data_IF_901836121709
#
_entry.id   IF_901836121709
#
_cell.length_a   1.000
_cell.length_b   1.000
_cell.length_c   1.000
_cell.angle_alpha   90.00
_cell.angle_beta   90.00
_cell.angle_gamma   90.00
#
_symmetry.space_group_name_H-M   'P 1'
#
loop_
_entity.id
_entity.type
_entity.pdbx_description
1 polymer ?
#
# COMPACT_ATOMS: atom_id res chain seq x y z
N UNK A 1 -16.56 -20.08 14.49
CA UNK A 1 -15.27 -19.41 14.08
C UNK A 1 -15.17 -17.69 14.84
N UNK A 2 -14.20 -17.23 15.34
CA UNK A 2 -14.57 -16.07 16.10
C UNK A 2 -13.26 -14.79 15.06
N UNK A 3 -13.64 -14.92 13.68
CA UNK A 3 -12.71 -14.37 13.19
C UNK A 3 -12.87 -12.77 13.31
N UNK A 4 -11.66 -12.23 13.33
CA UNK A 4 -11.07 -10.84 13.61
C UNK A 4 -10.34 -10.18 12.68
N UNK A 5 -10.83 -8.94 12.22
CA UNK A 5 -9.92 -7.90 11.39
C UNK A 5 -9.27 -6.87 11.98
N UNK A 6 -8.22 -6.73 12.69
CA UNK A 6 -7.41 -5.09 13.03
C UNK A 6 -7.18 -4.56 12.30
N UNK A 7 -6.90 -3.73 12.10
CA UNK A 7 -6.16 -2.79 11.21
C UNK A 7 -6.10 -1.36 11.43
N UNK A 8 -5.16 -0.07 10.31
CA UNK A 8 -5.10 0.93 10.30
C UNK A 8 -4.66 1.07 9.00
N UNK A 9 -5.52 2.01 7.81
CA UNK A 9 -5.58 2.31 6.75
C UNK A 9 -5.49 4.14 6.49
N UNK A 10 -5.24 4.05 5.08
CA UNK A 10 -5.23 5.37 4.60
C UNK A 10 -6.40 6.33 4.99
N UNK A 11 -7.87 5.59 5.10
CA UNK A 11 -9.09 5.97 5.11
C UNK A 11 -9.35 6.50 7.03
N UNK A 12 -8.06 5.52 7.97
CA UNK A 12 -8.41 6.23 9.33
C UNK A 12 -7.50 7.03 10.09
N UNK A 13 -6.47 6.51 9.75
CA UNK A 13 -5.12 7.16 9.55
C UNK A 13 -4.48 7.78 8.78
N UNK A 14 -4.00 9.12 8.85
CA UNK A 14 -2.66 10.08 8.02
C UNK A 14 -1.63 9.15 7.55
N UNK A 15 -0.84 9.38 7.09
CA UNK A 15 0.77 8.54 6.76
C UNK A 15 1.75 8.71 7.58
N UNK A 16 1.46 10.09 8.54
CA UNK A 16 2.83 10.29 9.52
C UNK A 16 1.84 9.19 10.72
N UNK A 17 1.22 8.63 11.02
CA UNK A 17 0.81 7.70 11.89
C UNK A 17 0.92 6.39 11.24
N UNK A 18 0.60 6.09 10.20
CA UNK A 18 0.38 4.68 9.38
C UNK A 18 1.77 4.41 9.49
N UNK A 19 3.04 4.76 9.11
CA UNK A 19 4.06 4.70 9.07
C UNK A 19 4.89 3.95 9.98
N UNK A 20 4.15 4.37 11.41
CA UNK A 20 4.65 4.25 12.81
C UNK A 20 4.22 2.42 12.68
N UNK A 21 3.34 2.07 12.25
CA UNK A 21 2.68 0.57 12.06
C UNK A 21 3.27 0.19 10.81
N UNK A 22 3.94 0.59 9.89
CA UNK A 22 4.59 -0.46 8.66
C UNK A 22 5.83 -1.59 9.22
N UNK A 23 4.73 -2.69 9.14
CA UNK A 23 5.56 -4.01 9.15
C UNK A 23 6.51 -3.96 7.99
N UNK A 24 7.82 -4.26 8.18
CA UNK A 24 8.56 -5.23 7.31
C UNK A 24 8.62 -6.69 7.21
N UNK A 25 8.78 -7.60 6.28
CA UNK A 25 8.62 -8.26 6.27
C UNK A 25 9.13 -9.64 7.76
N UNK A 26 10.45 -8.89 8.24
CA UNK A 26 10.69 -9.51 9.55
C UNK A 26 9.89 -9.20 10.56
N UNK A 27 9.28 -7.77 10.42
CA UNK A 27 8.82 -7.75 12.01
C UNK A 27 7.08 -8.36 11.74
N UNK A 28 6.70 -8.57 10.61
CA UNK A 28 5.10 -9.44 9.93
C UNK A 28 5.70 -10.76 10.94
N UNK A 29 6.64 -11.37 10.47
CA UNK A 29 7.16 -12.67 11.06
C UNK A 29 7.64 -12.88 12.36
N UNK A 30 7.91 -11.84 13.14
CA UNK A 30 7.88 -11.86 14.59
C UNK A 30 6.28 -11.15 15.07
N UNK A 31 5.51 -10.89 14.51
CA UNK A 31 4.03 -10.07 15.07
C UNK A 31 3.51 -11.85 14.97
N UNK A 32 3.26 -12.45 13.86
CA UNK A 32 3.17 -13.97 13.80
C UNK A 32 3.40 -14.70 14.79
N UNK A 33 4.87 -14.74 14.78
CA UNK A 33 5.32 -15.60 16.17
C UNK A 33 4.71 -15.19 17.51
N UNK A 34 4.48 -13.98 17.72
CA UNK A 34 3.82 -13.45 19.16
C UNK A 34 2.92 -13.97 19.19
N UNK A 35 1.76 -13.65 18.20
CA UNK A 35 0.69 -14.30 17.86
C UNK A 35 0.22 -15.90 18.21
N UNK A 36 1.19 -16.68 17.66
CA UNK A 36 1.00 -18.09 17.93
C UNK A 36 1.05 -18.37 19.37
N UNK A 37 1.84 -17.62 20.12
CA UNK A 37 2.35 -17.87 21.54
C UNK A 37 1.39 -17.21 22.04
N UNK A 38 -0.16 -16.68 21.88
CA UNK A 38 -0.85 -16.10 22.31
C UNK A 38 -2.02 -17.39 22.56
N UNK A 39 -2.27 -18.39 23.83
CA UNK A 39 -3.27 -19.06 23.82
C UNK A 39 -4.80 -19.19 23.14
N UNK A 40 -5.11 -17.68 23.12
CA UNK A 40 -6.64 -17.34 22.33
C UNK A 40 -6.63 -17.73 21.33
N UNK A 41 -5.72 -17.48 20.46
CA UNK A 41 -5.19 -17.22 18.88
C UNK A 41 -5.05 -18.71 18.15
N UNK A 42 -6.12 -19.08 17.31
CA UNK A 42 -5.83 -20.41 16.34
C UNK A 42 -5.39 -20.49 15.53
N UNK A 43 -5.31 -18.99 14.40
CA UNK A 43 -4.69 -19.00 13.12
C UNK A 43 -4.84 -17.36 13.12
N UNK A 44 -3.99 -17.20 12.08
CA UNK A 44 -3.53 -16.06 11.98
C UNK A 44 -2.89 -15.35 10.63
N UNK A 45 -3.15 -14.31 9.93
CA UNK A 45 -1.81 -13.66 9.11
C UNK A 45 -1.94 -11.98 9.25
N UNK A 46 -0.99 -11.56 8.38
CA UNK A 46 -0.83 -10.02 8.54
C UNK A 46 -0.30 -9.95 7.15
N UNK A 47 -1.11 -8.47 7.03
CA UNK A 47 -0.76 -8.22 5.43
C UNK A 47 -0.58 -6.11 5.68
N UNK A 48 0.91 -5.91 5.35
CA UNK A 48 1.22 -4.54 5.68
C UNK A 48 1.45 -4.00 4.30
N UNK A 49 1.13 -3.31 3.62
CA UNK A 49 1.20 -2.38 2.44
C UNK A 49 1.55 -0.75 2.60
N UNK A 50 1.53 -0.17 1.43
CA UNK A 50 1.72 1.14 1.63
C UNK A 50 0.37 1.69 1.84
N UNK A 51 -0.46 1.13 2.09
CA UNK A 51 -2.15 1.56 2.10
C UNK A 51 -2.43 1.50 3.58
N UNK A 52 -2.00 -0.11 4.14
CA UNK A 52 -2.84 -0.98 5.13
C UNK A 52 -1.76 -1.35 5.71
N UNK A 53 -1.80 -1.65 7.26
CA UNK A 53 -1.54 -2.64 7.84
C UNK A 53 -2.26 -3.67 9.21
N UNK A 54 -2.65 -4.56 8.26
CA UNK A 54 -4.23 -5.65 8.86
C UNK A 54 -3.32 -6.49 9.71
N UNK A 55 -3.98 -7.07 10.70
CA UNK A 55 -3.63 -8.12 11.26
C UNK A 55 -5.37 -9.33 11.32
N UNK A 56 -5.35 -10.39 10.67
CA UNK A 56 -6.16 -10.67 10.79
C UNK A 56 -6.34 -12.31 12.12
N UNK A 57 -7.27 -12.52 12.24
CA UNK A 57 -7.11 -13.28 13.76
C UNK A 57 -7.97 -14.32 13.65
N UNK A 58 -7.94 -15.50 13.87
CA UNK A 58 -9.37 -16.59 14.22
C UNK A 58 -9.00 -16.81 15.63
N UNK A 59 -10.17 -16.45 16.61
CA UNK A 59 -9.61 -16.80 18.31
C UNK A 59 -10.93 -17.71 18.70
N UNK A 60 -10.61 -18.32 20.25
CA UNK A 60 -11.07 -19.22 20.35
C UNK A 60 -12.82 -18.72 21.23
N UNK A 61 -12.58 -17.36 21.96
CA UNK A 61 -13.25 -16.68 22.75
C UNK A 61 -13.76 -15.77 22.07
N UNK A 62 -14.86 -14.93 21.50
CA UNK A 62 -15.53 -14.21 20.98
C UNK A 62 -15.18 -12.71 21.77
N UNK A 63 -14.56 -12.43 23.37
CA UNK A 63 -14.08 -11.86 24.24
C UNK A 63 -12.64 -11.21 24.26
N UNK A 64 -12.07 -11.81 23.37
CA UNK A 64 -10.92 -11.51 22.76
C UNK A 64 -10.27 -10.10 23.15
N UNK A 65 -9.56 -9.66 23.74
CA UNK A 65 -8.98 -7.82 24.03
C UNK A 65 -8.23 -7.81 22.72
N UNK A 66 -8.63 -7.32 21.33
CA UNK A 66 -7.86 -7.02 19.95
C UNK A 66 -6.73 -5.58 20.39
N UNK A 67 -7.29 -4.78 22.00
CA UNK A 67 -5.92 -4.00 21.83
C UNK A 67 -4.85 -4.90 22.01
N UNK A 68 -4.60 -5.91 22.65
CA UNK A 68 -3.37 -7.20 23.05
C UNK A 68 -2.86 -7.30 21.33
N UNK A 69 -3.13 -6.96 20.11
CA UNK A 69 -2.88 -7.39 18.98
C UNK A 69 -2.37 -5.97 18.56
N UNK A 70 -2.85 -4.74 18.88
CA UNK A 70 -2.15 -3.43 18.97
C UNK A 70 -0.55 -3.35 19.48
N UNK A 71 -1.15 -3.63 20.95
CA UNK A 71 0.18 -4.01 22.02
C UNK A 71 1.00 -4.36 21.02
N UNK A 72 1.24 -5.69 20.86
CA UNK A 72 2.13 -6.28 20.25
C UNK A 72 2.70 -5.74 18.87
N UNK A 73 2.20 -5.09 18.02
CA UNK A 73 2.93 -4.12 16.65
C UNK A 73 3.43 -3.36 17.46
N UNK A 74 2.97 -2.06 18.81
CA UNK A 74 3.58 -1.17 19.01
C UNK A 74 5.16 -1.81 19.97
N UNK A 75 5.13 -3.24 20.49
CA UNK A 75 6.40 -3.52 21.04
C UNK A 75 7.07 -3.89 19.71
N UNK A 76 6.71 -4.35 18.65
CA UNK A 76 7.64 -4.42 17.60
C UNK A 76 8.37 -3.43 17.27
N UNK A 77 7.84 -2.38 16.88
CA UNK A 77 7.93 -1.12 16.42
C UNK A 77 8.96 -0.46 17.39
N UNK A 78 9.02 -0.92 18.51
CA UNK A 78 9.28 0.04 19.98
C UNK A 78 8.83 1.85 19.71
N UNK A 79 7.43 1.11 19.58
CA UNK A 79 6.31 2.80 20.13
C UNK A 79 5.80 2.34 21.47
N UNK A 80 5.54 3.53 21.99
CA UNK A 80 5.25 3.39 23.47
C UNK A 80 3.56 3.26 23.24
N UNK A 81 3.02 1.97 23.17
CA UNK A 81 1.50 2.25 23.34
C UNK A 81 0.67 3.36 24.30
N UNK A 82 -0.13 3.82 23.70
CA UNK A 82 -1.07 4.55 24.38
C UNK A 82 -3.03 4.28 23.59
N UNK A 83 -3.29 4.24 24.77
CA UNK A 83 -5.35 3.75 24.56
C UNK A 83 -5.45 4.91 23.47
N UNK A 84 -5.36 5.90 23.20
CA UNK A 84 -5.75 6.73 21.86
C UNK A 84 -5.27 6.70 20.65
N UNK A 85 -4.06 5.56 20.98
CA UNK A 85 -3.99 4.92 19.10
C UNK A 85 -5.15 4.10 18.65
N UNK A 86 -5.84 3.95 19.66
CA UNK A 86 -7.16 2.72 18.93
C UNK A 86 -7.68 3.71 18.33
N UNK A 87 -7.89 4.80 18.22
CA UNK A 87 -8.88 5.78 17.71
C UNK A 87 -8.39 5.75 16.16
N UNK A 88 -7.35 5.63 15.69
CA UNK A 88 -6.61 5.19 14.11
C UNK A 88 -7.56 3.89 13.80
N UNK A 89 -7.86 2.56 14.66
CA UNK A 89 -7.53 1.28 14.22
C UNK A 89 -9.15 1.06 13.81
N UNK A 90 -8.91 0.56 13.29
CA UNK A 90 -11.09 -0.54 13.27
C UNK A 90 -10.65 -1.78 13.59
N UNK A 91 -11.81 -2.65 13.04
CA UNK A 91 -11.96 -3.38 14.07
C UNK A 91 -13.11 -4.32 13.63
N UNK A 92 -13.07 -5.20 12.82
CA UNK A 92 -14.02 -5.61 12.43
C UNK A 92 -14.62 -7.46 12.97
N UNK A 93 -15.55 -8.01 12.98
CA UNK A 93 -15.64 -9.21 13.46
C UNK A 93 -17.18 -10.40 12.58
N UNK A 94 -16.56 -11.43 12.33
CA UNK A 94 -16.79 -12.61 11.93
C UNK A 94 -17.19 -11.80 10.44
N UNK A 95 -18.40 -11.83 9.96
CA UNK A 95 -18.69 -11.61 8.31
C UNK A 95 -18.59 -10.19 7.97
N UNK A 96 -18.62 -9.18 8.99
CA UNK A 96 -18.15 -7.79 8.64
C UNK A 96 -16.51 -8.16 7.99
N UNK A 97 -15.58 -8.71 8.73
CA UNK A 97 -14.15 -9.44 8.84
C UNK A 97 -14.14 -9.94 7.03
N UNK A 98 -15.05 -10.77 7.00
CA UNK A 98 -14.99 -11.62 5.68
C UNK A 98 -15.56 -10.92 4.74
N UNK A 99 -16.36 -9.98 4.84
CA UNK A 99 -16.39 -8.94 3.58
C UNK A 99 -15.30 -7.91 3.55
N UNK A 100 -14.73 -7.32 4.42
CA UNK A 100 -13.60 -6.63 4.38
C UNK A 100 -12.24 -7.25 3.93
N UNK A 101 -12.58 -8.38 4.10
CA UNK A 101 -11.11 -9.41 3.17
C UNK A 101 -10.90 -9.16 2.09
N UNK A 102 -12.64 -9.61 1.84
CA UNK A 102 -12.80 -10.04 0.38
C UNK A 102 -12.85 -9.02 -1.06
N UNK A 103 -13.22 -7.48 -0.31
CA UNK A 103 -13.12 -5.68 -0.12
C UNK A 103 -12.08 -6.05 -0.96
N UNK A 104 -11.06 -5.75 0.01
CA UNK A 104 -9.81 -5.57 -0.23
C UNK A 104 -8.54 -6.49 -1.27
N UNK A 105 -9.19 -7.91 -0.92
CA UNK A 105 -8.18 -8.51 -2.26
C UNK A 105 -9.40 -8.64 -3.26
N UNK A 106 -10.43 -8.05 -3.56
CA UNK A 106 -11.08 -7.26 -4.77
C UNK A 106 -10.39 -6.01 -5.43
N UNK A 107 -9.65 -5.25 -4.49
CA UNK A 107 -9.60 -3.98 -4.69
C UNK A 107 -10.59 -2.78 -4.75
N UNK A 108 -11.55 -3.05 -3.82
CA UNK A 108 -12.55 -2.30 -3.67
C UNK A 108 -12.41 -1.47 -2.35
N UNK A 109 -11.49 -2.02 -1.55
CA UNK A 109 -11.15 -0.99 0.01
C UNK A 109 -9.46 -0.89 -0.59
N UNK A 110 -9.48 -0.30 -1.25
CA UNK A 110 -8.05 0.49 -2.00
C UNK A 110 -8.07 1.66 -2.30
N UNK A 111 -6.34 2.81 -2.11
CA UNK A 111 -6.69 4.06 -3.08
C UNK A 111 -6.92 4.28 -3.79
N UNK A 112 -6.65 3.44 -4.54
CA UNK A 112 -6.62 2.99 -6.27
C UNK A 112 -7.48 1.81 -6.27
N UNK A 113 -8.87 2.19 -6.48
CA UNK A 113 -9.82 1.30 -6.84
C UNK A 113 -9.82 0.43 -8.24
N UNK A 114 -9.64 -0.93 -7.71
CA UNK A 114 -9.17 -2.00 -8.86
C UNK A 114 -7.91 -2.10 -9.08
N UNK A 115 -7.00 -1.59 -8.13
CA UNK A 115 -5.37 -1.79 -8.15
C UNK A 115 -5.15 -3.29 -8.37
N UNK A 116 -4.17 -3.71 -9.28
CA UNK A 116 -3.88 -5.26 -9.60
C UNK A 116 -3.31 -5.65 -8.69
N UNK A 117 -2.73 -4.94 -7.98
CA UNK A 117 -1.14 -4.95 -6.67
C UNK A 117 -1.52 -5.85 -5.34
N UNK A 118 -2.83 -5.49 -4.65
CA UNK A 118 -3.39 -5.85 -3.38
C UNK A 118 -3.62 -7.39 -3.95
N UNK A 119 -4.35 -8.06 -4.52
CA UNK A 119 -4.70 -8.91 -4.54
C UNK A 119 -3.42 -9.71 -4.54
N UNK A 120 -2.27 -9.87 -5.18
CA UNK A 120 -0.51 -10.18 -5.03
C UNK A 120 0.01 -10.43 -3.51
N UNK A 121 -0.47 -8.99 -3.02
CA UNK A 121 0.13 -8.78 -1.72
C UNK A 121 -0.49 -9.88 -0.59
N UNK A 122 -1.74 -9.92 -0.82
CA UNK A 122 -2.70 -10.74 -0.47
C UNK A 122 -1.95 -11.90 -0.32
N UNK A 123 -2.52 -12.41 -1.34
CA UNK A 123 -1.52 -14.07 -1.84
C UNK A 123 -0.55 -14.11 -1.04
N UNK A 124 0.30 -13.28 -1.10
CA UNK A 124 1.61 -13.23 -0.35
C UNK A 124 1.48 -13.58 0.44
N UNK A 125 0.64 -12.98 1.37
CA UNK A 125 0.46 -13.05 3.11
C UNK A 125 -0.23 -14.04 3.50
N UNK A 126 -1.39 -14.53 2.45
CA UNK A 126 -1.86 -15.66 2.68
C UNK A 126 -0.75 -17.08 2.41
N UNK A 127 0.03 -17.10 1.69
CA UNK A 127 0.82 -18.23 1.41
C UNK A 127 2.13 -17.93 2.88
N UNK A 128 2.56 -16.81 3.22
CA UNK A 128 3.29 -16.57 4.46
C UNK A 128 3.01 -17.31 5.60
N UNK A 129 1.41 -17.05 5.91
CA UNK A 129 0.57 -17.82 6.98
C UNK A 129 0.74 -19.24 6.88
N UNK A 130 0.53 -19.59 5.51
CA UNK A 130 0.23 -21.01 5.20
C UNK A 130 1.68 -21.48 5.80
N UNK A 131 2.36 -21.48 5.39
CA UNK A 131 4.31 -21.92 5.32
C UNK A 131 4.58 -21.93 6.56
N UNK A 132 3.96 -21.15 7.84
CA UNK A 132 4.54 -21.08 8.79
C UNK A 132 3.43 -21.90 9.76
N UNK A 133 2.40 -22.74 9.17
CA UNK A 133 2.08 -23.20 9.64
C UNK A 133 0.67 -22.57 11.05
N UNK A 134 0.48 -20.78 10.46
CA UNK A 134 -0.88 -20.25 11.09
C UNK A 134 -2.23 -20.84 10.86
N UNK A 135 -2.00 -21.32 9.45
CA UNK A 135 -3.53 -21.58 8.72
C UNK A 135 -3.99 -23.46 8.95
N UNK A 136 -5.29 -23.14 9.50
CA UNK A 136 -6.14 -24.38 9.86
C UNK A 136 -7.03 -24.59 8.46
N UNK A 137 -7.96 -24.81 8.95
CA UNK A 137 -9.11 -25.34 7.75
C UNK A 137 -9.45 -23.68 7.51
N UNK A 138 -10.08 -23.14 8.26
CA UNK A 138 -11.12 -21.79 8.12
C UNK A 138 -10.42 -21.37 7.24
N UNK A 139 -8.85 -20.62 7.57
CA UNK A 139 -8.50 -19.67 7.04
C UNK A 139 -7.72 -20.17 5.53
N UNK A 140 -7.36 -21.30 5.44
CA UNK A 140 -7.29 -22.38 3.71
C UNK A 140 -8.66 -22.31 3.37
N UNK A 141 -9.69 -22.10 3.70
CA UNK A 141 -11.03 -21.96 2.91
C UNK A 141 -11.47 -20.61 2.55
N UNK A 142 -11.06 -19.62 3.46
CA UNK A 142 -10.97 -18.12 3.31
C UNK A 142 -10.26 -17.77 2.54
N UNK A 143 -8.88 -18.09 2.22
CA UNK A 143 -8.55 -17.32 1.76
C UNK A 143 -8.13 -17.70 0.05
N UNK A 144 -8.47 -19.09 -0.56
CA UNK A 144 -8.76 -19.97 -1.57
C UNK A 144 -9.82 -19.19 -1.90
N UNK A 145 -11.11 -18.63 -1.16
CA UNK A 145 -12.59 -17.92 -1.47
C UNK A 145 -12.03 -16.64 -1.90
N UNK A 146 -11.75 -15.89 -1.46
CA UNK A 146 -10.93 -14.18 -1.18
C UNK A 146 -9.76 -13.83 -2.70
N UNK A 147 -8.68 -14.97 -2.77
CA UNK A 147 -8.21 -15.07 -3.80
C UNK A 147 -8.97 -15.17 -5.49
N UNK A 148 -10.06 -15.90 -5.50
CA UNK A 148 -11.08 -16.17 -6.46
C UNK A 148 -12.10 -15.30 -6.52
N UNK A 149 -12.65 -14.58 -5.70
CA UNK A 149 -13.30 -13.38 -5.42
C UNK A 149 -12.77 -12.30 -6.32
N UNK A 150 -11.06 -12.01 -5.84
CA UNK A 150 -10.44 -11.12 -6.82
C UNK A 150 -10.17 -11.30 -8.30
N UNK A 151 -10.16 -12.64 -8.48
CA UNK A 151 -9.54 -13.09 -9.42
C UNK A 151 -10.81 -12.72 -10.22
N UNK A 152 -11.48 -12.99 -9.62
CA UNK A 152 -13.08 -13.16 -10.84
C UNK A 152 -13.46 -11.20 -10.93
N UNK A 153 -13.32 -11.04 -10.13
CA UNK A 153 -13.62 -9.01 -10.14
C UNK A 153 -12.95 -8.79 -11.08
N UNK A 154 -11.60 -8.62 -11.25
CA UNK A 154 -10.59 -8.30 -12.34
C UNK A 154 -10.57 -9.05 -13.14
N UNK A 155 -11.61 -10.43 -13.75
CA UNK A 155 -11.76 -11.04 -15.09
C UNK A 155 -12.63 -10.46 -15.71
N UNK A 156 -14.04 -10.46 -14.98
CA UNK A 156 -15.34 -10.10 -14.99
C UNK A 156 -15.89 -8.94 -15.24
N UNK A 157 -15.28 -7.87 -14.40
CA UNK A 157 -15.52 -6.47 -14.12
C UNK A 157 -14.25 -5.61 -14.70
N UNK A 158 -14.78 -4.25 -15.75
CA UNK A 158 -13.88 -3.31 -15.88
C UNK A 158 -13.45 -2.54 -14.75
N UNK A 159 -13.28 -2.95 -13.14
CA UNK A 159 -12.66 -2.87 -12.85
C UNK A 159 -11.14 -2.45 -12.53
N UNK A 160 -10.56 -3.43 -12.63
CA UNK A 160 -9.01 -3.11 -13.61
C UNK A 160 -8.87 -2.88 -14.63
N UNK A 161 -9.64 -2.38 -15.79
CA UNK A 161 -9.26 -1.56 -16.78
C UNK A 161 -8.77 -0.70 -16.39
N UNK A 162 -7.58 0.27 -17.12
CA UNK A 162 -7.10 1.76 -17.52
C UNK A 162 -5.69 2.00 -16.51
N UNK A 163 -5.50 1.23 -15.65
CA UNK A 163 -3.67 0.64 -15.52
C UNK A 163 -3.90 1.88 -13.86
N UNK A 164 -4.59 1.56 -13.14
CA UNK A 164 -4.85 2.16 -12.07
C UNK A 164 -4.35 1.98 -10.94
N UNK A 165 -2.36 2.58 -10.81
CA UNK A 165 -1.97 2.73 -9.75
C UNK A 165 -1.69 3.42 -9.09
N UNK A 166 -0.65 3.29 -7.61
CA UNK A 166 -0.23 4.53 -6.76
C UNK A 166 0.91 4.74 -7.79
N UNK A 167 1.56 4.24 -8.69
CA UNK A 167 2.46 5.03 -9.85
C UNK A 167 1.75 6.26 -10.41
N UNK A 168 0.61 5.40 -11.15
CA UNK A 168 -0.32 6.41 -12.31
C UNK A 168 -1.06 7.29 -11.28
N UNK A 169 -1.23 7.30 -10.35
CA UNK A 169 -2.18 8.58 -9.81
C UNK A 169 -0.82 9.57 -9.28
N UNK A 170 0.23 9.24 -8.61
CA UNK A 170 1.48 10.20 -8.84
C UNK A 170 1.85 10.96 -9.53
N UNK A 171 1.67 9.94 -11.22
CA UNK A 171 2.03 10.86 -12.77
C UNK A 171 0.97 11.66 -12.88
N UNK A 172 -0.12 11.34 -12.83
CA UNK A 172 -1.48 12.02 -12.71
C UNK A 172 -1.50 13.72 -12.32
N UNK A 173 -0.88 13.13 -11.25
CA UNK A 173 -1.18 14.14 -9.99
C UNK A 173 -0.17 15.73 -10.54
N UNK A 174 1.40 14.75 -11.37
CA UNK A 174 2.55 15.85 -11.84
C UNK A 174 1.85 15.91 -12.87
N UNK A 175 1.04 15.57 -13.72
CA UNK A 175 0.69 16.27 -14.96
C UNK A 175 -0.60 17.50 -14.29
N UNK A 176 -1.07 17.47 -13.36
CA UNK A 176 -2.27 18.03 -13.36
C UNK A 176 -1.49 19.69 -12.80
N UNK A 177 -0.52 19.43 -12.22
CA UNK A 177 -0.09 20.51 -11.26
C UNK A 177 1.33 21.18 -12.69
N UNK A 178 1.69 20.56 -13.27
CA UNK A 178 3.14 20.89 -14.25
C UNK A 178 2.75 21.12 -15.61
N UNK A 179 1.52 20.87 -15.78
CA UNK A 179 1.00 20.35 -17.20
C UNK A 179 1.42 19.43 -18.16
N UNK A 180 1.82 19.27 -19.53
CA UNK A 180 2.55 18.21 -19.93
C UNK A 180 3.87 17.90 -19.35
N UNK A 181 4.36 16.89 -19.06
CA UNK A 181 5.32 16.45 -18.48
C UNK A 181 6.53 16.28 -20.15
N UNK A 182 5.94 16.38 -21.40
CA UNK A 182 7.13 16.31 -22.51
C UNK A 182 8.27 16.76 -22.94
N UNK A 183 8.11 18.17 -21.93
CA UNK A 183 9.22 18.80 -22.26
C UNK A 183 9.45 19.14 -20.52
N UNK A 184 9.51 18.23 -19.60
CA UNK A 184 9.85 17.93 -18.33
C UNK A 184 11.25 16.94 -18.23
N UNK A 185 12.23 17.59 -17.36
CA UNK A 185 13.02 16.67 -16.96
C UNK A 185 12.74 15.77 -15.46
N UNK A 186 12.83 14.70 -15.66
CA UNK A 186 12.54 13.84 -14.42
C UNK A 186 13.38 13.13 -13.64
N UNK A 187 13.31 12.77 -12.12
CA UNK A 187 14.36 12.26 -11.39
C UNK A 187 13.54 11.07 -10.73
N UNK A 188 13.52 9.80 -11.03
CA UNK A 188 13.26 8.33 -10.36
C UNK A 188 14.23 8.31 -9.33
N UNK A 189 13.92 8.68 -7.91
CA UNK A 189 14.79 7.63 -6.87
C UNK A 189 13.87 6.01 -6.53
N UNK A 190 14.42 5.45 -6.42
CA UNK A 190 14.35 4.16 -6.41
C UNK A 190 14.07 3.08 -7.29
N UNK A 191 14.34 1.72 -8.12
CA UNK A 191 14.38 1.21 -8.94
C UNK A 191 13.12 0.23 -8.91
N UNK A 192 12.60 0.01 -7.94
CA UNK A 192 11.61 -1.13 -7.55
C UNK A 192 10.16 -1.22 -8.63
N UNK A 193 9.67 -2.29 -8.06
CA UNK A 193 8.19 -2.16 -9.02
C UNK A 193 7.45 -1.48 -8.95
N UNK A 194 7.19 -0.38 -8.40
CA UNK A 194 6.17 0.83 -8.10
C UNK A 194 7.30 2.25 -9.22
N UNK A 195 9.08 2.06 -9.04
CA UNK A 195 9.48 2.75 -9.68
C UNK A 195 9.11 2.15 -11.22
N UNK A 196 9.52 0.93 -11.29
CA UNK A 196 9.45 1.11 -13.11
C UNK A 196 7.69 1.43 -13.63
N UNK A 197 7.04 1.01 -12.75
CA UNK A 197 5.37 1.45 -13.36
C UNK A 197 5.19 3.26 -12.93
N UNK A 198 6.08 3.82 -12.43
CA UNK A 198 5.84 5.12 -12.20
C UNK A 198 6.23 5.72 -13.71
N UNK A 199 7.40 4.81 -14.06
CA UNK A 199 8.55 5.12 -15.07
C UNK A 199 7.67 5.23 -16.51
N UNK A 200 7.11 3.87 -16.69
CA UNK A 200 6.37 3.32 -17.58
C UNK A 200 5.23 4.59 -17.91
N UNK A 201 4.79 4.81 -16.91
CA UNK A 201 3.74 5.90 -17.13
C UNK A 201 4.30 7.19 -17.99
N UNK A 202 5.36 7.45 -17.61
CA UNK A 202 5.90 9.07 -17.92
C UNK A 202 6.71 8.73 -19.45
N UNK A 203 6.67 7.51 -19.65
CA UNK A 203 7.00 7.20 -21.19
C UNK A 203 5.93 7.33 -21.90
N UNK A 204 4.52 6.65 -21.53
CA UNK A 204 4.07 6.40 -22.56
C UNK A 204 3.54 8.55 -22.53
N UNK A 205 3.87 9.29 -21.81
CA UNK A 205 3.29 10.90 -21.95
C UNK A 205 4.41 11.42 -22.74
N UNK A 206 5.41 11.04 -22.43
CA UNK A 206 6.91 11.56 -22.61
C UNK A 206 7.34 12.65 -21.73
N UNK A 207 8.67 12.76 -21.91
CA UNK A 207 9.36 13.84 -20.96
C UNK A 207 10.73 14.30 -21.88
N UNK A 208 11.49 15.35 -21.30
CA UNK A 208 12.49 15.61 -22.03
C UNK A 208 13.88 15.05 -21.55
N UNK A 209 13.90 14.66 -20.21
CA UNK A 209 14.98 13.72 -19.76
C UNK A 209 14.50 13.09 -18.75
N UNK A 210 14.79 11.75 -18.54
CA UNK A 210 15.00 11.17 -16.77
C UNK A 210 15.88 10.49 -16.93
N UNK A 211 16.17 10.55 -15.17
CA UNK A 211 17.30 10.41 -14.29
C UNK A 211 16.82 9.54 -13.21
N UNK A 212 17.87 8.49 -13.07
CA UNK A 212 17.16 7.16 -12.03
C UNK A 212 18.82 6.98 -11.08
N UNK A 213 18.34 7.16 -10.07
CA UNK A 213 18.91 6.72 -8.63
C UNK A 213 18.83 5.60 -7.82
N UNK A 214 19.50 4.77 -7.91
CA UNK A 214 18.92 4.03 -6.59
C UNK A 214 20.47 3.29 -5.87
N UNK A 215 20.15 3.16 -4.60
CA UNK A 215 20.98 2.92 -3.37
C UNK A 215 22.62 1.33 -4.47
N UNK A 216 21.48 0.31 -5.70
CA UNK A 216 21.66 -0.29 -5.80
C UNK A 216 22.18 0.04 -7.27
N UNK A 217 23.37 -0.06 -7.59
CA UNK A 217 23.05 0.78 -9.30
C UNK A 217 23.00 -0.16 -10.16
N UNK A 218 23.67 -1.46 -9.74
CA UNK A 218 22.70 -2.09 -11.02
C UNK A 218 21.02 -1.85 -11.26
N UNK A 219 20.14 -2.12 -10.25
CA UNK A 219 18.99 -1.91 -10.62
C UNK A 219 18.68 -0.22 -10.95
N UNK A 220 19.57 0.68 -10.95
CA UNK A 220 19.11 1.82 -11.39
C UNK A 220 19.53 1.53 -13.22
N UNK A 221 20.73 1.17 -13.65
CA UNK A 221 20.87 0.69 -14.70
C UNK A 221 19.81 -0.27 -15.63
N UNK A 222 19.49 -1.34 -14.94
CA UNK A 222 18.47 -2.32 -15.43
C UNK A 222 17.26 -1.21 -15.70
N UNK A 223 16.87 -0.60 -15.11
CA UNK A 223 15.54 0.37 -15.50
C UNK A 223 15.60 1.16 -16.38
N UNK A 224 16.78 1.93 -16.13
CA UNK A 224 17.39 2.85 -17.26
C UNK A 224 17.53 2.49 -18.67
N UNK A 225 18.16 1.03 -18.78
CA UNK A 225 18.24 0.57 -20.12
C UNK A 225 17.17 0.29 -21.31
N UNK A 226 15.69 -0.10 -19.70
CA UNK A 226 14.38 -0.03 -20.38
C UNK A 226 13.75 1.45 -21.35
N UNK A 227 14.28 2.80 -20.47
CA UNK A 227 13.40 3.66 -20.96
C UNK A 227 14.64 4.56 -21.61
N UNK A 228 15.44 4.83 -21.65
CA UNK A 228 16.23 5.42 -22.42
C UNK A 228 16.72 6.61 -20.66
N UNK A 229 16.93 6.16 -19.83
CA UNK A 229 16.96 7.31 -18.93
C UNK A 229 18.81 6.91 -18.14
N UNK A 230 18.82 8.51 -18.26
CA UNK A 230 20.52 8.77 -17.47
C UNK A 230 20.20 7.86 -15.88
N UNK A 231 21.61 7.06 -15.98
CA UNK A 231 22.09 6.49 -14.52
C UNK A 231 22.78 8.03 -13.36
N UNK A 232 22.52 8.16 -12.12
CA UNK A 232 23.20 9.15 -11.68
C UNK A 232 23.29 8.88 -9.67
N UNK A 233 24.28 9.35 -9.59
CA UNK A 233 24.53 8.80 -8.04
C UNK A 233 24.02 9.54 -7.41
N UNK A 234 23.76 8.83 -5.73
CA UNK A 234 23.32 9.44 -4.99
C UNK A 234 23.87 11.19 -4.50
N UNK A 235 25.32 10.46 -4.50
CA UNK A 235 26.45 11.91 -4.34
C UNK A 235 25.95 13.09 -5.32
N UNK A 236 25.38 12.88 -6.41
CA UNK A 236 25.10 14.18 -7.63
C UNK A 236 23.71 14.53 -6.96
N UNK A 237 23.15 14.38 -6.00
CA UNK A 237 21.78 14.43 -6.07
C UNK A 237 20.88 15.98 -5.90
N UNK A 238 22.11 16.66 -5.39
CA UNK A 238 21.96 18.31 -5.21
C UNK A 238 22.12 18.75 -6.89
N UNK A 239 22.81 18.48 -7.52
CA UNK A 239 23.03 18.82 -8.77
C UNK A 239 21.96 18.74 -9.67
N UNK A 240 21.45 17.16 -9.36
CA UNK A 240 20.11 16.86 -10.51
C UNK A 240 19.02 17.21 -10.11
N UNK A 241 19.01 17.40 -9.00
CA UNK A 241 17.72 18.22 -8.47
C UNK A 241 18.01 19.49 -8.72
N UNK A 242 18.53 20.04 -9.33
CA UNK A 242 19.05 21.48 -9.75
C UNK A 242 18.31 21.65 -11.29
N UNK A 243 18.58 20.20 -11.80
CA UNK A 243 18.16 20.29 -13.01
C UNK A 243 16.83 19.83 -13.52
N UNK A 244 15.92 18.91 -12.63
CA UNK A 244 14.88 18.03 -12.83
C UNK A 244 13.49 19.61 -12.20
N UNK A 245 12.49 19.10 -12.89
CA UNK A 245 11.16 19.76 -12.56
C UNK A 245 10.31 18.34 -11.85
N UNK A 246 10.45 16.98 -11.68
CA UNK A 246 10.06 16.60 -10.87
C UNK A 246 10.65 15.38 -10.62
N UNK A 247 10.81 15.38 -9.02
CA UNK A 247 11.02 14.05 -8.46
C UNK A 247 10.13 13.07 -7.79
N UNK A 248 10.26 12.12 -8.37
CA UNK A 248 9.13 10.79 -7.70
C UNK A 248 10.14 9.96 -6.93
N UNK A 249 9.62 9.50 -5.97
CA UNK A 249 10.43 8.93 -4.67
C UNK A 249 9.92 7.38 -4.69
N UNK A 250 10.03 6.33 -4.57
CA UNK A 250 9.53 4.77 -4.76
C UNK A 250 10.85 3.83 -3.91
N UNK A 251 11.08 4.06 -2.49
CA UNK A 251 12.20 3.23 -1.92
C UNK A 251 11.92 2.54 -0.74
N UNK A 252 12.46 1.12 -0.23
CA UNK A 252 11.97 0.70 1.14
C UNK A 252 13.13 0.99 2.01
N UNK A 253 13.77 2.12 1.90
CA UNK A 253 14.48 2.81 3.03
C UNK A 253 13.51 3.12 4.31
N UNK A 254 14.02 2.87 5.33
CA UNK A 254 12.93 3.27 6.38
C UNK A 254 13.35 4.16 7.18
N UNK A 255 14.68 5.33 6.16
CA UNK A 255 14.93 6.85 6.98
C UNK A 255 14.20 8.01 5.19
N UNK A 256 14.73 9.08 5.53
CA UNK A 256 14.31 10.12 4.43
C UNK A 256 15.85 9.58 3.66
N UNK A 257 15.80 9.70 2.05
CA UNK A 257 16.78 9.16 1.36
C UNK A 257 16.83 10.62 0.93
N UNK A 258 16.04 11.64 0.41
CA UNK A 258 15.90 13.19 0.74
C UNK A 258 15.86 13.93 1.33
N UNK A 259 16.56 14.83 2.01
CA UNK A 259 16.47 15.69 3.24
C UNK A 259 16.56 16.74 2.82
N UNK A 260 15.90 17.77 3.53
CA UNK A 260 15.66 19.43 3.19
C UNK A 260 16.72 20.11 3.38
N UNK A 261 18.36 19.87 3.97
CA UNK A 261 18.89 20.58 3.95
C UNK A 261 20.24 20.60 1.96
N UNK A 262 19.48 19.21 1.67
CA UNK A 262 19.88 19.00 0.21
C UNK A 262 19.01 19.73 -0.76
N UNK A 263 17.17 19.97 -0.74
CA UNK A 263 16.84 20.62 -1.48
C UNK A 263 16.59 21.74 -1.07
N UNK A 264 17.08 22.51 -0.06
CA UNK A 264 17.42 23.83 0.29
C UNK A 264 18.65 24.28 -0.86
N UNK A 265 19.54 23.65 -0.57
CA UNK A 265 20.94 23.94 -1.21
C UNK A 265 21.08 23.75 -2.65
N UNK A 266 20.04 22.89 -3.77
CA UNK A 266 19.72 22.77 -4.88
C UNK A 266 18.47 23.64 -5.59
N UNK A 267 17.83 24.60 -4.23
CA UNK A 267 16.72 25.02 -4.83
C UNK A 267 17.49 26.85 -4.69
N UNK A 268 18.91 26.79 -4.40
CA UNK A 268 19.58 27.86 -4.35
C UNK A 268 19.90 28.44 -5.92
N UNK A 269 20.30 27.11 -6.60
CA UNK A 269 20.80 27.03 -7.73
C UNK A 269 19.57 27.26 -8.74
N UNK A 270 18.20 27.38 -8.63
CA UNK A 270 17.19 26.87 -9.31
C UNK A 270 16.63 28.36 -9.53
N UNK A 271 17.14 29.08 -8.41
CA UNK A 271 16.18 30.93 -8.27
C UNK A 271 14.79 30.45 -8.41
N UNK A 272 13.61 30.89 -9.22
CA UNK A 272 12.30 30.55 -8.97
C UNK A 272 11.99 29.72 -9.55
N UNK A 273 12.68 28.65 -10.18
CA UNK A 273 11.73 27.49 -10.93
C UNK A 273 11.47 26.69 -9.76
N UNK A 274 10.52 26.08 -9.77
CA UNK A 274 9.32 25.20 -9.00
C UNK A 274 9.99 23.91 -9.46
N UNK A 275 9.78 23.13 -8.19
CA UNK A 275 10.24 21.51 -8.00
C UNK A 275 9.42 21.09 -7.44
N UNK A 276 8.63 19.75 -8.31
CA UNK A 276 7.34 18.75 -7.54
C UNK A 276 8.63 17.31 -7.31
N UNK A 277 7.69 17.01 -5.77
CA UNK A 277 8.13 16.01 -5.41
C UNK A 277 6.89 15.20 -5.47
N UNK A 278 7.09 13.86 -5.21
CA UNK A 278 5.64 12.93 -5.28
C UNK A 278 6.42 11.60 -4.74
N UNK A 279 6.20 11.49 -3.33
CA UNK A 279 6.86 10.63 -2.53
C UNK A 279 5.30 9.51 -2.35
N UNK A 280 5.88 8.09 -3.41
CA UNK A 280 5.30 7.12 -3.22
C UNK A 280 6.09 6.09 -2.26
N UNK A 281 6.38 6.60 -1.33
CA UNK A 281 7.26 6.06 -0.36
C UNK A 281 6.56 5.45 0.88
N UNK A 282 6.51 4.19 1.81
CA UNK A 282 5.81 3.75 2.99
C UNK A 282 7.11 3.39 3.68
N UNK A 283 7.58 3.63 4.88
CA UNK A 283 7.65 4.78 5.00
C UNK A 283 7.95 6.04 4.62
N UNK A 284 7.53 7.23 4.48
CA UNK A 284 8.20 8.38 3.71
C UNK A 284 9.60 8.21 3.67
N UNK A 285 10.01 8.18 1.91
CA UNK A 285 11.47 8.46 1.78
C UNK A 285 11.79 10.16 1.66
N UNK A 286 10.87 10.94 1.34
CA UNK A 286 11.30 12.46 1.68
C UNK A 286 10.76 12.94 2.82
N UNK A 287 11.73 14.36 3.25
CA UNK A 287 11.78 14.55 4.53
C UNK A 287 10.11 16.06 4.26
N UNK A 288 9.32 15.68 4.61
CA UNK A 288 8.27 16.41 4.83
C UNK A 288 8.52 18.13 5.11
N UNK A 289 9.78 18.58 5.88
CA UNK A 289 10.44 20.10 6.07
C UNK A 289 10.21 20.45 4.83
N UNK A 290 10.69 19.85 3.52
CA UNK A 290 11.03 20.57 2.22
C UNK A 290 9.46 21.21 1.70
N UNK A 291 8.59 20.56 1.79
CA UNK A 291 7.40 21.74 2.08
C UNK A 291 7.24 22.91 2.46
N UNK A 292 8.09 23.11 3.43
CA UNK A 292 8.18 24.92 3.93
C UNK A 292 9.22 25.56 3.29
N UNK A 293 9.88 24.81 1.83
CA UNK A 293 10.26 25.98 1.41
C UNK A 293 10.40 26.22 -0.37
N UNK A 294 10.20 27.51 -0.15
CA UNK A 294 9.60 28.43 -1.80
C UNK A 294 9.91 27.94 -2.87
N UNK A 295 8.94 27.84 -4.03
CA UNK A 295 8.68 26.76 -4.88
C UNK A 295 9.21 25.49 -5.10
N UNK A 296 8.73 24.50 -3.76
CA UNK A 296 8.74 23.38 -3.29
C UNK A 296 7.04 22.54 -3.47
N UNK A 297 7.04 22.01 -4.17
CA UNK A 297 5.49 20.97 -3.91
C UNK A 297 5.73 19.92 -3.37
N UNK A 298 5.50 19.21 -2.52
CA UNK A 298 5.97 18.14 -1.94
C UNK A 298 4.36 17.20 -1.73
N UNK A 299 4.09 16.20 -2.37
CA UNK A 299 2.81 14.93 -2.65
C UNK A 299 3.46 13.75 -1.89
N UNK A 300 2.41 13.24 -1.20
CA UNK A 300 2.47 11.92 -0.25
C UNK A 300 1.29 10.97 -1.40
N UNK A 301 1.01 9.62 -0.53
CA UNK A 301 0.35 8.95 -1.30
C UNK A 301 -1.11 9.40 -0.88
N UNK A 302 -1.45 9.37 0.19
CA UNK A 302 -2.50 10.42 0.97
C UNK A 302 -3.38 11.49 -0.44
N UNK A 303 -2.21 12.29 -0.66
CA UNK A 303 -3.02 13.54 -1.61
C UNK A 303 -3.33 13.14 -3.06
N UNK A 304 -2.65 11.37 -3.40
CA UNK A 304 -3.71 11.38 -4.16
C UNK A 304 -4.91 10.45 -4.32
N UNK A 305 -5.62 10.54 -3.43
CA UNK A 305 -6.83 10.42 -3.17
C UNK A 305 -8.13 11.11 -4.04
N UNK A 306 -7.31 12.40 -4.55
CA UNK A 306 -7.91 13.75 -5.21
C UNK A 306 -7.74 13.41 -6.59
N UNK A 307 -7.19 12.83 -7.43
CA UNK A 307 -7.04 12.04 -8.37
C UNK A 307 -7.40 10.74 -8.77
N UNK A 308 -7.49 10.18 -7.71
CA UNK A 308 -8.05 9.36 -7.83
C UNK A 308 -9.98 9.35 -8.10
N UNK A 309 -10.40 10.04 -7.17
CA UNK A 309 -11.81 10.39 -6.78
C UNK A 309 -11.96 10.68 -8.45
N UNK A 310 -11.90 11.56 -9.06
CA UNK A 310 -11.88 12.17 -10.56
C UNK A 310 -12.54 10.80 -11.39
N UNK A 311 -11.56 9.27 -11.39
CA UNK A 311 -11.43 8.25 -12.22
C UNK A 311 -12.64 7.51 -11.78
N UNK A 312 -13.04 7.44 -10.62
CA UNK A 312 -13.89 6.66 -9.90
C UNK A 312 -15.58 6.47 -10.27
N UNK A 313 -16.03 8.21 -10.86
CA UNK A 313 -17.08 8.01 -11.01
C UNK A 313 -17.11 7.38 -12.58
N UNK A 314 -16.28 7.02 -13.51
CA UNK A 314 -16.48 6.01 -14.14
C UNK A 314 -16.42 4.78 -13.92
N UNK A 315 -16.41 4.45 -12.85
CA UNK A 315 -16.30 3.04 -12.36
C UNK A 315 -17.42 2.67 -11.73
N UNK A 316 -18.59 3.08 -11.42
CA UNK A 316 -19.62 3.39 -10.88
C UNK A 316 -20.21 1.63 -10.72
N UNK A 317 -20.24 1.35 -11.86
CA UNK A 317 -21.76 0.18 -12.76
C UNK A 317 -20.01 -1.12 -12.30
N UNK A 318 -19.06 -0.34 -12.45
CA UNK A 318 -18.00 -2.47 -11.83
C UNK A 318 -17.68 -2.56 -10.93
N UNK A 319 -17.52 -1.14 -9.58
CA UNK A 319 -17.85 -1.39 -8.22
C UNK A 319 -18.83 -1.94 -8.06
N UNK A 320 -20.62 -1.82 -8.85
CA UNK A 320 -21.65 -2.27 -8.13
C UNK A 320 -21.58 -3.78 -8.41
N UNK A 321 -21.27 -4.15 -9.95
CA UNK A 321 -21.04 -5.80 -10.33
C UNK A 321 -19.78 -6.36 -9.17
N UNK A 322 -18.46 -6.07 -9.04
CA UNK A 322 -17.52 -6.29 -7.96
C UNK A 322 -18.42 -6.71 -6.75
N UNK A 323 -19.08 -5.95 -6.20
CA UNK A 323 -19.97 -6.05 -4.92
C UNK A 323 -20.89 -7.33 -4.59
N UNK A 324 -21.29 -7.79 -5.93
CA UNK A 324 -22.54 -8.84 -6.14
C UNK A 324 -21.31 -10.12 -6.24
N UNK A 325 -20.20 -9.50 -7.07
CA UNK A 325 -19.20 -11.15 -6.88
C UNK A 325 -18.94 -11.34 -5.39
N UNK A 326 -18.70 -10.16 -4.52
CA UNK A 326 -18.11 -10.15 -3.02
C UNK A 326 -19.01 -11.45 -2.26
N UNK A 327 -20.66 -10.44 -2.25
CA UNK A 327 -21.67 -11.34 -1.74
C UNK A 327 -21.94 -12.39 -1.97
N UNK A 328 -21.82 -12.98 -3.56
CA UNK A 328 -22.11 -14.96 -3.81
C UNK A 328 -21.02 -15.46 -3.28
N UNK A 329 -19.55 -14.67 -2.95
CA UNK A 329 -18.44 -15.55 -2.39
C UNK A 329 -18.54 -15.28 -1.15
N UNK A 330 -19.16 -14.27 -0.19
CA UNK A 330 -19.19 -14.74 1.20
C UNK A 330 -19.94 -15.44 1.02
N UNK A 331 -21.24 -16.22 0.67
CA UNK A 331 -22.19 -17.04 1.01
C UNK A 331 -21.66 -18.46 0.49
N UNK A 332 -20.82 -18.21 -0.93
CA UNK A 332 -19.91 -19.55 -1.40
C UNK A 332 -19.16 -19.87 0.30
N UNK A 333 -18.38 -19.09 0.98
CA UNK A 333 -17.30 -19.32 2.03
C UNK A 333 -18.53 -19.51 3.42
N UNK A 334 -18.77 -19.34 3.64
CA UNK A 334 -19.97 -19.69 4.76
C UNK A 334 -20.73 -21.22 4.50
N UNK A 335 -21.02 -21.57 3.30
CA UNK A 335 -21.94 -22.65 2.78
C UNK A 335 -20.70 -23.50 3.17
N UNK A 336 -19.52 -23.41 3.06
CA UNK A 336 -18.25 -24.20 2.98
C UNK A 336 -18.10 -24.53 4.34
N UNK A 337 -18.05 -23.27 5.17
CA UNK A 337 -17.77 -23.38 6.23
C UNK A 337 -18.68 -24.51 6.99
N UNK A 338 -20.10 -23.97 7.22
CA UNK A 338 -21.21 -25.35 7.44
C UNK A 338 -20.61 -26.80 7.21
N UNK A 339 -20.64 -26.71 6.03
CA UNK A 339 -19.98 -28.37 5.52
C UNK A 339 -18.90 -29.17 6.41
N UNK A 340 -18.08 -27.95 6.91
CA UNK A 340 -17.02 -28.58 7.78
C UNK A 340 -17.51 -29.03 9.13
N UNK A 341 -18.64 -28.72 9.84
CA UNK A 341 -19.17 -28.95 11.06
C UNK A 341 -18.63 -28.02 12.05
N UNK A 342 -17.89 -27.10 11.64
CA UNK A 342 -17.02 -26.23 12.34
C UNK A 342 -17.93 -24.96 12.70
N UNK A 343 -19.23 -24.59 12.48
CA UNK A 343 -20.02 -23.62 12.97
C UNK A 343 -21.18 -24.95 13.54
N UNK A 344 -21.29 -24.51 14.85
CA UNK A 344 -22.37 -24.34 15.56
C UNK A 344 -23.50 -23.04 15.23
N UNK A 345 -24.28 -22.65 14.92
CA UNK A 345 -24.95 -22.06 14.30
C UNK A 345 -25.47 -21.56 15.95
N UNK A 346 -25.04 -20.73 16.80
CA UNK A 346 -26.11 -20.01 17.42
C UNK A 346 -26.88 -19.11 16.75
N UNK A 347 -28.23 -19.02 17.20
CA UNK A 347 -29.34 -18.84 16.43
C UNK A 347 -29.42 -17.31 15.89
N UNK A 348 -30.50 -17.21 15.28
CA UNK A 348 -31.11 -16.82 14.79
C UNK A 348 -31.16 -14.67 15.20
#
# INVERSE_FOLDING_TARGET
MNFIAVGINHKTAPISIREKFYLTPIQEDLLLSELKSDAAVTEAFVASTCNRTEVYVNVIDADYEIERVVMIICQIRGIGYNSGLMGYFYTYHDRVAVEHLMQVCAGLDSLVIGERQILGQMKSAFDKGQQKGFFLKNFNILANVAIRAGKKAQAETDIGIGGSSVSWAAIMMAERDLGSLSDKSVLMVGAGKMSKLAVGQISNKGFRKLYVMNRTEQHARDLAARFEAEVVSFCDMRETLALVDLCVCSSSAPHYVIEAGVVEKSMTARGQRPLMFVDISMPRNIDPKIALLDNVSLYHIDDLESVVEESLLKRQAAVTAVKEIIAAKIDEFYTKIEKTGLFQTSDM
#
